data_IF_695908261990
#
_entry.id   IF_695908261990
#
_cell.length_a   1.000
_cell.length_b   1.000
_cell.length_c   1.000
_cell.angle_alpha   90.00
_cell.angle_beta   90.00
_cell.angle_gamma   90.00
#
_symmetry.space_group_name_H-M   'P 1'
#
loop_
_entity.id
_entity.type
_entity.pdbx_description
1 polymer ?
#
# COMPACT_ATOMS: atom_id res chain seq x y z
N UNK A 1 -10.75 35.49 21.72
CA UNK A 1 -10.75 35.72 20.75
C UNK A 1 -8.42 35.21 20.84
N UNK A 2 -8.04 35.32 22.34
CA UNK A 2 -6.88 34.58 22.25
C UNK A 2 -6.34 33.02 22.32
N UNK A 3 -7.66 31.88 21.64
CA UNK A 3 -7.19 30.82 21.39
C UNK A 3 -7.27 30.22 20.08
N UNK A 4 -8.23 31.24 19.51
CA UNK A 4 -8.71 31.43 17.87
C UNK A 4 -6.84 31.15 17.21
N UNK A 5 -6.23 32.06 17.66
CA UNK A 5 -4.95 32.31 16.85
C UNK A 5 -3.99 31.02 17.37
N UNK A 6 -4.00 30.64 18.02
CA UNK A 6 -2.92 29.13 18.33
C UNK A 6 -3.41 28.17 17.40
N UNK A 7 -5.18 28.08 17.52
CA UNK A 7 -5.78 27.20 16.90
C UNK A 7 -5.27 27.18 15.62
N UNK A 8 -5.16 28.16 14.65
CA UNK A 8 -4.62 28.59 13.25
C UNK A 8 -3.48 28.35 13.22
N UNK A 9 -2.73 29.01 14.13
CA UNK A 9 -0.91 28.40 14.07
C UNK A 9 -0.90 26.93 14.23
N UNK A 10 -1.35 26.22 15.03
CA UNK A 10 -1.68 24.70 15.38
C UNK A 10 -2.01 24.24 13.74
N UNK A 11 -2.84 24.57 13.26
CA UNK A 11 -3.47 23.76 12.28
C UNK A 11 -2.74 24.24 10.85
N UNK A 12 -1.87 25.37 11.05
CA UNK A 12 -0.69 25.47 9.52
C UNK A 12 0.63 24.26 10.25
N UNK A 13 0.84 24.54 11.47
CA UNK A 13 2.33 23.65 11.94
C UNK A 13 2.06 22.78 11.73
N UNK A 14 0.97 21.61 12.03
CA UNK A 14 0.72 20.51 11.83
C UNK A 14 1.36 19.92 10.13
N UNK A 15 0.52 19.81 9.34
CA UNK A 15 1.24 19.35 7.71
C UNK A 15 2.42 19.50 7.81
N UNK A 16 2.49 21.14 8.05
CA UNK A 16 4.31 21.15 7.86
C UNK A 16 5.12 20.55 8.60
N UNK A 17 4.67 20.03 9.85
CA UNK A 17 5.74 19.27 10.76
C UNK A 17 5.60 17.37 10.04
N UNK A 18 4.14 17.51 9.85
CA UNK A 18 4.13 16.31 9.29
C UNK A 18 4.84 15.42 8.56
N UNK A 19 5.07 16.53 7.20
CA UNK A 19 5.68 16.49 5.82
C UNK A 19 7.19 16.36 6.14
N UNK A 20 7.94 17.34 7.07
CA UNK A 20 9.23 17.17 7.40
C UNK A 20 9.45 15.70 7.96
N UNK A 21 8.88 15.54 8.69
CA UNK A 21 9.41 14.23 9.76
C UNK A 21 8.69 12.84 9.42
N UNK A 22 7.49 12.92 9.10
CA UNK A 22 6.63 11.48 8.74
C UNK A 22 7.11 11.77 7.20
N UNK A 23 8.32 11.25 6.54
CA UNK A 23 8.69 10.73 5.28
C UNK A 23 7.43 10.00 4.25
N UNK A 24 6.30 9.36 4.92
CA UNK A 24 5.81 8.72 3.68
C UNK A 24 4.95 9.25 3.50
N UNK A 25 4.57 10.85 3.92
CA UNK A 25 3.54 11.48 3.93
C UNK A 25 4.26 12.30 2.02
N UNK A 26 5.73 12.15 1.96
CA UNK A 26 6.20 12.74 0.77
C UNK A 26 5.58 11.71 -0.48
N UNK A 27 5.04 11.13 -0.69
CA UNK A 27 4.32 9.94 -1.49
C UNK A 27 3.11 11.05 -2.08
N UNK A 28 2.85 12.27 -1.76
CA UNK A 28 1.71 12.82 -1.87
C UNK A 28 1.69 13.82 -3.08
N UNK A 29 3.10 14.19 -2.94
CA UNK A 29 3.42 15.11 -4.00
C UNK A 29 5.43 14.81 -4.31
N UNK A 30 5.54 13.26 -4.82
CA UNK A 30 6.65 12.73 -4.84
C UNK A 30 7.83 13.53 -5.72
N UNK A 31 6.94 14.24 -6.99
CA UNK A 31 8.12 14.42 -8.34
C UNK A 31 9.06 15.88 -7.25
N UNK A 32 8.52 16.51 -6.08
CA UNK A 32 9.55 17.23 -5.42
C UNK A 32 10.80 15.93 -4.53
N UNK A 33 10.78 15.01 -4.61
CA UNK A 33 11.70 14.17 -4.01
C UNK A 33 11.91 13.00 -5.17
N UNK A 34 12.34 13.60 -6.48
CA UNK A 34 13.47 13.10 -7.57
C UNK A 34 12.51 12.08 -8.26
N UNK A 35 11.30 11.81 -8.41
CA UNK A 35 10.90 10.86 -8.90
C UNK A 35 10.10 11.92 -10.04
N UNK A 36 9.59 11.04 -11.59
CA UNK A 36 9.09 12.29 -12.45
C UNK A 36 7.53 10.77 -12.89
N UNK A 37 6.28 11.61 -12.61
CA UNK A 37 5.11 11.03 -13.08
C UNK A 37 4.79 10.84 -13.85
N UNK A 38 4.32 9.95 -14.66
CA UNK A 38 3.83 9.29 -16.32
C UNK A 38 1.89 10.02 -15.90
N UNK A 39 1.11 9.77 -16.68
CA UNK A 39 0.05 10.16 -16.87
C UNK A 39 -0.91 9.36 -16.28
N UNK A 40 -0.79 7.88 -15.59
CA UNK A 40 -1.33 6.88 -14.71
C UNK A 40 -1.18 6.73 -13.50
N UNK A 41 -0.13 8.26 -13.16
CA UNK A 41 0.02 8.37 -11.81
C UNK A 41 0.92 7.24 -11.32
N UNK A 42 1.98 6.64 -12.66
CA UNK A 42 3.25 5.53 -11.84
C UNK A 42 4.61 6.80 -12.19
N UNK A 43 4.84 7.01 -10.81
CA UNK A 43 6.07 7.66 -10.61
C UNK A 43 7.69 6.61 -10.37
N UNK A 44 8.54 7.61 -10.83
CA UNK A 44 9.92 6.42 -11.21
C UNK A 44 10.51 7.64 -11.39
N UNK A 45 12.30 7.34 -10.35
CA UNK A 45 12.84 7.95 -9.94
C UNK A 45 14.49 7.46 -11.47
N UNK A 46 13.94 6.31 -12.15
CA UNK A 46 14.56 6.29 -13.43
C UNK A 46 13.66 5.78 -14.25
N UNK A 47 13.47 6.75 -16.01
CA UNK A 47 12.18 6.58 -16.22
C UNK A 47 13.05 5.45 -17.40
N UNK A 48 13.66 4.91 -17.43
CA UNK A 48 14.16 3.76 -18.68
C UNK A 48 13.42 2.53 -17.89
N UNK A 49 13.34 2.55 -16.82
CA UNK A 49 12.71 1.11 -16.39
C UNK A 49 10.95 1.19 -16.18
N UNK A 50 10.34 2.38 -16.66
CA UNK A 50 9.25 3.18 -16.79
C UNK A 50 8.00 1.57 -17.43
N UNK A 51 8.58 1.40 -17.98
CA UNK A 51 7.76 -0.23 -19.11
C UNK A 51 7.42 -1.52 -18.57
N UNK A 52 8.57 -1.15 -17.28
CA UNK A 52 8.92 -2.95 -16.72
C UNK A 52 8.05 -2.41 -15.60
N UNK A 53 7.92 -1.07 -14.85
CA UNK A 53 7.35 -0.86 -13.80
C UNK A 53 5.59 -0.47 -14.01
N UNK A 54 5.28 -0.67 -15.36
CA UNK A 54 4.23 -0.49 -16.00
C UNK A 54 3.45 -1.73 -16.09
N UNK A 55 4.66 -2.62 -16.76
CA UNK A 55 3.87 -4.36 -17.24
C UNK A 55 3.90 -4.83 -15.87
N UNK A 56 4.41 -4.80 -14.19
CA UNK A 56 4.67 -5.00 -13.15
C UNK A 56 3.28 -4.45 -12.54
N UNK A 57 3.04 -3.83 -12.55
CA UNK A 57 1.63 -3.27 -12.04
C UNK A 57 0.32 -3.83 -12.60
N UNK A 58 0.38 -3.76 -14.24
CA UNK A 58 -0.56 -4.25 -14.84
C UNK A 58 -0.83 -5.92 -14.42
N UNK A 59 0.21 -6.62 -14.58
CA UNK A 59 -0.20 -7.80 -14.24
C UNK A 59 -0.45 -8.20 -12.83
N UNK A 60 0.28 -7.52 -11.83
CA UNK A 60 -0.36 -7.10 -10.44
C UNK A 60 -1.99 -6.73 -10.00
N UNK A 61 -2.25 -5.35 -10.96
CA UNK A 61 -3.50 -5.75 -11.20
C UNK A 61 -4.60 -6.63 -11.98
N UNK A 62 -4.01 -7.30 -12.78
CA UNK A 62 -4.57 -8.00 -13.60
C UNK A 62 -4.96 -9.84 -12.59
N UNK A 63 -3.72 -9.82 -12.24
CA UNK A 63 -3.54 -11.28 -11.03
C UNK A 63 -4.77 -10.92 -9.98
N UNK A 64 -4.81 -9.71 -9.28
CA UNK A 64 -5.77 -9.64 -8.21
C UNK A 64 -7.21 -9.49 -8.76
N UNK A 65 -7.24 -8.68 -10.29
CA UNK A 65 -8.78 -9.07 -10.54
C UNK A 65 -9.36 -10.67 -11.03
N UNK A 66 -8.50 -10.97 -11.60
CA UNK A 66 -8.55 -12.59 -12.12
C UNK A 66 -8.67 -13.40 -10.91
N UNK A 67 -7.62 -13.55 -9.98
CA UNK A 67 -7.58 -14.85 -9.11
C UNK A 67 -8.28 -14.39 -8.03
N UNK A 68 -9.14 -13.35 -8.24
CA UNK A 68 -9.71 -12.98 -6.32
C UNK A 68 -11.15 -11.73 -6.81
N UNK A 69 -10.98 -11.49 -7.92
CA UNK A 69 -12.08 -10.36 -7.97
C UNK A 69 -11.74 -9.23 -7.78
N UNK A 70 -10.98 -8.97 -7.03
CA UNK A 70 -10.20 -7.85 -6.57
C UNK A 70 -10.13 -6.70 -7.61
N UNK A 71 -11.00 -5.94 -7.77
CA UNK A 71 -10.66 -4.73 -9.19
C UNK A 71 -10.30 -3.27 -8.02
N UNK A 72 -8.81 -3.19 -8.48
CA UNK A 72 -7.98 -1.60 -8.59
C UNK A 72 -8.34 -0.57 -10.03
N UNK A 73 -8.44 0.38 -8.70
CA UNK A 73 -8.79 1.46 -9.75
C UNK A 73 -7.24 1.87 -10.04
N UNK A 74 -6.67 3.43 -10.73
CA UNK A 74 -5.48 3.82 -10.59
C UNK A 74 -4.95 4.72 -9.70
N UNK A 75 -3.95 3.55 -8.28
CA UNK A 75 -3.40 4.63 -7.29
C UNK A 75 -2.45 5.29 -7.95
N UNK A 76 -1.83 6.59 -7.20
CA UNK A 76 -0.61 6.76 -7.41
C UNK A 76 0.16 6.17 -6.50
N UNK A 77 1.16 5.30 -7.32
CA UNK A 77 2.19 4.90 -7.07
C UNK A 77 3.79 5.12 -7.64
N UNK A 78 4.75 4.97 -6.53
CA UNK A 78 5.78 5.10 -6.89
C UNK A 78 6.68 4.05 -6.42
N UNK A 79 7.81 3.62 -7.76
CA UNK A 79 8.66 2.72 -8.08
C UNK A 79 10.09 3.31 -7.95
N UNK A 80 10.40 2.74 -6.90
CA UNK A 80 12.28 3.15 -6.38
C UNK A 80 12.48 2.34 -7.26
N UNK A 81 13.65 2.62 -8.01
CA UNK A 81 14.36 1.66 -8.82
C UNK A 81 15.99 1.85 -7.82
N UNK A 82 15.71 2.59 -6.66
CA UNK A 82 17.43 2.86 -6.37
C UNK A 82 17.18 3.03 -4.45
N UNK A 83 17.97 3.09 -3.59
CA UNK A 83 17.98 2.84 -2.54
C UNK A 83 17.73 4.24 -1.78
N UNK A 84 17.94 5.45 -2.46
CA UNK A 84 17.97 6.60 -2.62
C UNK A 84 16.19 6.95 -2.58
N UNK A 85 15.89 6.85 -3.22
CA UNK A 85 14.46 6.83 -3.70
C UNK A 85 13.65 6.05 -2.78
N UNK A 86 14.31 5.07 -2.10
CA UNK A 86 13.25 4.47 -1.57
C UNK A 86 13.37 4.98 0.15
N UNK A 87 14.58 5.70 0.32
CA UNK A 87 15.01 6.55 1.72
C UNK A 87 14.17 7.59 1.59
N UNK A 88 13.85 8.47 0.42
CA UNK A 88 13.26 10.11 0.80
C UNK A 88 12.31 9.23 0.96
N UNK A 89 10.98 8.49 0.60
CA UNK A 89 10.01 8.18 1.03
C UNK A 89 10.07 7.40 2.72
N UNK A 90 11.07 6.86 3.47
CA UNK A 90 11.15 6.70 4.24
C UNK A 90 10.78 5.14 4.46
N UNK A 91 10.60 4.30 3.62
CA UNK A 91 10.61 2.79 3.25
C UNK A 91 11.70 2.07 4.19
N UNK A 92 12.39 2.20 4.72
CA UNK A 92 13.38 1.53 5.71
C UNK A 92 13.50 0.10 5.18
N UNK A 93 13.93 -1.00 5.77
CA UNK A 93 13.89 -2.50 5.04
C UNK A 93 12.07 -3.05 3.94
N UNK A 94 11.59 -2.00 3.89
CA UNK A 94 10.34 -2.62 3.87
C UNK A 94 10.43 -2.78 1.75
N UNK A 95 9.30 -4.20 1.59
CA UNK A 95 9.29 -4.15 -0.01
C UNK A 95 8.68 -2.95 -0.35
N UNK A 96 7.38 -2.76 0.10
CA UNK A 96 6.37 -1.56 -0.07
C UNK A 96 6.01 -0.99 1.20
N UNK A 97 5.06 0.41 0.79
CA UNK A 97 4.63 0.76 1.67
C UNK A 97 2.89 1.26 1.00
N UNK A 98 1.68 1.36 1.73
CA UNK A 98 0.89 1.73 1.01
C UNK A 98 0.67 2.76 1.94
N UNK A 99 0.24 3.83 1.60
CA UNK A 99 -0.29 5.11 2.53
C UNK A 99 -1.64 5.02 2.59
N UNK A 100 -2.81 4.26 2.93
CA UNK A 100 -3.93 3.96 2.72
C UNK A 100 -4.18 4.38 1.44
N UNK A 101 -5.64 5.29 1.17
CA UNK A 101 -5.99 5.07 -0.50
C UNK A 101 -5.29 6.41 -1.62
N UNK A 102 -4.10 6.86 -1.11
CA UNK A 102 -3.67 7.58 -1.23
C UNK A 102 -2.86 7.67 -2.29
N UNK A 103 -1.33 6.86 -1.84
CA UNK A 103 -0.30 6.34 -2.24
C UNK A 103 0.07 5.24 -2.41
N UNK A 104 1.44 4.43 -2.90
CA UNK A 104 1.61 3.30 -2.81
C UNK A 104 3.25 3.30 -3.19
N UNK A 105 4.26 2.78 -2.39
CA UNK A 105 5.02 3.13 -2.46
C UNK A 105 6.27 2.09 -2.56
N UNK A 106 7.19 1.56 -3.79
CA UNK A 106 7.40 0.41 -4.17
C UNK A 106 9.36 0.20 -3.60
N UNK A 107 9.79 0.14 -3.00
CA UNK A 107 11.41 -0.26 -2.62
C UNK A 107 11.75 -1.30 -4.16
N UNK A 108 13.36 -1.11 -3.85
CA UNK A 108 13.71 -1.55 -5.33
C UNK A 108 13.83 -3.60 -5.29
N UNK A 109 13.87 -3.67 -3.60
CA UNK A 109 13.72 -5.45 -3.95
C UNK A 109 12.25 -5.07 -3.73
N UNK A 110 11.51 -4.73 -3.52
CA UNK A 110 9.74 -4.48 -4.44
C UNK A 110 9.41 -4.84 -5.26
N UNK A 111 9.98 -4.80 -6.70
CA UNK A 111 9.81 -4.84 -7.85
C UNK A 111 9.58 -6.81 -8.37
N UNK A 112 8.91 -7.08 -7.72
CA UNK A 112 8.40 -8.55 -7.86
C UNK A 112 6.54 -8.53 -7.60
N UNK A 113 6.00 -9.57 -8.41
CA UNK A 113 4.48 -9.45 -8.36
C UNK A 113 3.93 -9.25 -7.22
N UNK A 114 4.35 -10.42 -6.24
CA UNK A 114 3.65 -10.42 -5.23
C UNK A 114 3.90 -9.56 -3.86
N UNK A 115 4.79 -8.53 -4.30
CA UNK A 115 5.17 -7.19 -2.93
C UNK A 115 4.43 -6.28 -3.60
N UNK A 116 3.98 -6.28 -4.96
CA UNK A 116 2.54 -5.58 -5.53
C UNK A 116 1.60 -5.72 -5.55
N UNK A 117 1.37 -7.01 -5.45
CA UNK A 117 0.38 -7.25 -5.13
C UNK A 117 -0.32 -7.12 -3.55
N UNK A 118 0.64 -7.10 -2.76
CA UNK A 118 0.65 -7.15 -1.20
C UNK A 118 0.38 -5.18 -0.89
N UNK A 119 0.73 -4.40 -1.60
CA UNK A 119 0.50 -3.48 -1.50
C UNK A 119 -0.82 -2.48 -2.29
N UNK A 120 -0.89 -3.49 -3.13
CA UNK A 120 -2.40 -2.93 -3.72
C UNK A 120 -3.71 -3.43 -2.72
N UNK A 121 -3.29 -4.72 -2.04
CA UNK A 121 -4.37 -5.22 -1.28
C UNK A 121 -4.98 -4.33 -0.30
N UNK A 122 -3.88 -3.12 0.64
CA UNK A 122 -3.66 -2.41 1.16
C UNK A 122 -4.71 -1.61 0.48
N UNK A 123 -3.91 -1.16 -0.48
CA UNK A 123 -4.54 0.31 -1.04
C UNK A 123 -6.24 -0.18 -1.42
N UNK A 124 -6.49 -1.44 -2.05
CA UNK A 124 -8.39 -2.16 -1.99
C UNK A 124 -8.79 -1.80 -0.77
N UNK A 125 -8.45 -2.48 0.67
CA UNK A 125 -8.59 -2.67 1.50
C UNK A 125 -8.99 -0.23 2.22
N UNK A 126 -7.98 -0.10 2.00
CA UNK A 126 -8.29 1.47 2.42
C UNK A 126 -9.10 2.36 1.08
N UNK A 127 -9.49 1.71 -0.01
CA UNK A 127 -10.46 2.03 -0.35
C UNK A 127 -11.41 1.55 0.05
N UNK A 128 -12.23 0.68 -0.38
CA UNK A 128 -13.03 0.05 -0.15
C UNK A 128 -13.63 0.19 1.53
N UNK A 129 -12.91 0.38 2.83
CA UNK A 129 -13.28 0.31 4.06
C UNK A 129 -12.93 1.65 5.06
N UNK A 130 -12.28 2.84 4.04
CA UNK A 130 -11.75 3.43 4.68
C UNK A 130 -10.36 3.79 4.93
N UNK A 131 -9.27 4.31 5.08
CA UNK A 131 -8.31 4.54 5.58
C UNK A 131 -7.98 4.54 7.15
N UNK A 132 -8.86 4.91 7.89
CA UNK A 132 -9.28 5.68 8.95
C UNK A 132 -9.17 4.08 9.70
N UNK A 133 -10.27 3.50 9.02
CA UNK A 133 -10.49 1.47 10.01
C UNK A 133 -9.72 0.87 9.64
N UNK A 134 -8.54 1.29 8.24
CA UNK A 134 -7.80 -0.06 8.57
C UNK A 134 -6.24 0.24 10.12
N UNK A 135 -6.76 1.65 10.58
CA UNK A 135 -5.84 2.17 11.43
C UNK A 135 -6.00 1.67 12.93
N UNK A 136 -6.94 0.85 12.83
CA UNK A 136 -7.81 -0.12 13.89
C UNK A 136 -8.27 -1.31 13.77
N UNK A 137 -7.94 -1.46 12.70
CA UNK A 137 -8.28 -2.26 12.31
C UNK A 137 -7.85 -3.78 12.72
N UNK A 138 -7.96 -5.71 12.71
CA UNK A 138 -7.54 -6.45 13.05
C UNK A 138 -6.66 -6.84 12.00
N UNK A 139 -4.83 -6.96 12.64
CA UNK A 139 -3.71 -7.05 11.99
C UNK A 139 -3.87 -8.30 11.10
N UNK A 140 -4.34 -10.12 11.25
CA UNK A 140 -4.71 -10.77 11.05
C UNK A 140 -5.66 -10.61 9.63
N UNK A 141 -6.61 -9.71 9.63
CA UNK A 141 -6.87 -9.28 8.59
C UNK A 141 -6.77 -8.43 7.36
N UNK A 142 -6.02 -7.36 7.77
CA UNK A 142 -5.03 -6.35 6.78
C UNK A 142 -4.00 -6.77 6.36
N UNK A 143 -3.26 -7.43 6.85
CA UNK A 143 -1.85 -7.89 6.74
C UNK A 143 -2.20 -9.64 6.18
N UNK A 144 -2.60 -10.12 7.19
CA UNK A 144 -3.26 -11.76 6.87
C UNK A 144 -3.88 -12.02 5.32
N UNK A 145 -4.87 -11.27 4.83
CA UNK A 145 -4.75 -11.11 3.20
C UNK A 145 -4.23 -10.80 2.69
N UNK A 146 -3.29 -9.85 2.61
CA UNK A 146 -2.47 -8.74 1.62
C UNK A 146 -1.29 -10.30 1.75
N UNK A 147 -0.89 -10.66 2.63
CA UNK A 147 0.40 -11.97 2.75
C UNK A 147 -0.40 -13.31 1.71
N UNK A 148 -1.65 -13.54 2.20
CA UNK A 148 -2.27 -14.86 1.62
C UNK A 148 -2.72 -14.62 0.42
N UNK A 149 -3.41 -13.58 0.12
CA UNK A 149 -3.51 -13.16 -1.49
C UNK A 149 -2.96 -12.65 -2.31
N UNK A 150 -1.75 -12.29 -1.82
CA UNK A 150 -0.34 -11.92 -3.27
C UNK A 150 0.33 -12.60 -3.91
N UNK A 151 0.01 -14.18 -3.86
CA UNK A 151 0.64 -15.45 -4.04
C UNK A 151 2.43 -15.29 -3.57
N UNK A 152 2.48 -14.73 -2.51
CA UNK A 152 3.76 -14.85 -1.89
C UNK A 152 4.24 -16.00 -1.99
N UNK A 153 5.35 -16.67 -2.77
CA UNK A 153 6.30 -17.85 -2.56
C UNK A 153 6.77 -17.99 -1.28
N UNK A 154 6.79 -17.53 -0.45
CA UNK A 154 7.60 -17.31 1.07
C UNK A 154 6.99 -18.45 1.88
N UNK A 155 7.56 -19.41 2.01
CA UNK A 155 7.41 -21.24 3.08
C UNK A 155 7.07 -20.75 4.44
N UNK A 156 7.59 -19.58 4.90
CA UNK A 156 6.74 -19.26 6.33
C UNK A 156 7.73 -17.64 5.91
N UNK A 157 6.72 -16.62 6.69
CA UNK A 157 6.82 -15.41 7.03
C UNK A 157 7.55 -15.08 8.37
N UNK A 158 8.32 -13.95 8.64
CA UNK A 158 9.09 -13.68 9.83
C UNK A 158 7.36 -13.29 10.85
N UNK A 159 7.45 -13.50 12.17
CA UNK A 159 6.71 -13.27 13.30
C UNK A 159 5.80 -12.04 13.23
N UNK A 160 4.84 -10.99 13.45
CA UNK A 160 3.57 -11.38 13.50
C UNK A 160 2.91 -12.47 12.08
N UNK A 161 3.36 -12.05 10.78
CA UNK A 161 2.91 -11.94 9.54
C UNK A 161 2.87 -13.55 9.43
N UNK A 162 3.16 -14.34 10.07
CA UNK A 162 3.10 -15.37 9.30
C UNK A 162 1.81 -16.47 9.89
N UNK A 163 1.62 -15.97 11.76
CA UNK A 163 0.17 -15.83 12.30
C UNK A 163 -0.80 -15.03 11.69
N UNK A 164 -0.71 -13.81 11.39
CA UNK A 164 -1.86 -13.44 10.59
C UNK A 164 -2.38 -13.72 9.53
N UNK A 165 -1.00 -14.52 8.31
CA UNK A 165 -1.19 -14.82 7.26
C UNK A 165 -2.14 -16.44 7.53
N UNK A 166 -1.93 -17.42 8.07
CA UNK A 166 -2.79 -18.52 8.77
C UNK A 166 -3.98 -18.16 8.96
N UNK A 167 -4.24 -17.38 10.02
CA UNK A 167 -5.81 -16.58 10.48
C UNK A 167 -6.17 -16.48 9.45
N UNK A 168 -5.82 -15.65 8.55
CA UNK A 168 -7.08 -15.15 7.11
C UNK A 168 -7.07 -16.75 6.64
N UNK A 169 -6.22 -17.36 6.06
CA UNK A 169 -6.74 -18.62 5.76
C UNK A 169 -7.49 -19.36 6.08
N UNK A 170 -7.08 -19.78 7.51
CA UNK A 170 -8.63 -20.50 7.84
C UNK A 170 -9.92 -19.87 7.97
N UNK A 171 -9.60 -18.09 8.75
CA UNK A 171 -11.18 -17.83 8.01
C UNK A 171 -11.94 -18.41 6.64
N UNK A 172 -11.21 -17.75 5.85
CA UNK A 172 -11.46 -17.66 3.86
C UNK A 172 -11.75 -19.10 3.62
N UNK A 173 -10.97 -20.35 4.25
CA UNK A 173 -11.39 -21.58 4.08
C UNK A 173 -12.90 -21.35 4.62
N UNK A 174 -13.18 -21.41 5.98
CA UNK A 174 -14.44 -21.37 6.54
C UNK A 174 -15.47 -20.25 5.78
N UNK A 175 -15.49 -19.61 4.82
CA UNK A 175 -16.46 -18.65 4.11
C UNK A 175 -16.12 -18.76 2.84
N UNK A 176 -15.76 -19.76 2.01
CA UNK A 176 -15.22 -20.19 0.53
C UNK A 176 -16.28 -20.30 0.04
N UNK A 177 -18.01 -20.83 0.49
CA UNK A 177 -19.13 -20.51 -0.13
C UNK A 177 -19.60 -19.02 -0.63
N UNK A 178 -18.68 -18.00 0.14
CA UNK A 178 -19.15 -16.88 0.06
C UNK A 178 -18.35 -15.59 -0.51
N UNK A 179 -18.64 -15.40 -1.79
CA UNK A 179 -17.69 -14.31 -2.68
C UNK A 179 -16.75 -13.45 -1.78
N UNK A 180 -15.62 -13.33 -1.53
CA UNK A 180 -14.79 -12.65 -0.90
C UNK A 180 -14.69 -11.53 -0.36
N UNK A 181 -15.37 -10.43 -1.52
CA UNK A 181 -15.77 -9.03 -1.06
C UNK A 181 -16.85 -9.17 -0.32
N UNK A 182 -17.95 -9.96 -0.36
CA UNK A 182 -19.20 -10.76 0.72
C UNK A 182 -18.90 -10.90 1.88
N UNK A 183 -17.92 -12.17 2.36
CA UNK A 183 -17.28 -12.59 3.29
C UNK A 183 -16.57 -11.47 4.45
N UNK A 184 -15.89 -10.84 3.68
CA UNK A 184 -15.51 -9.37 4.43
C UNK A 184 -15.92 -8.15 4.89
N UNK A 185 -17.37 -8.46 4.55
CA UNK A 185 -18.49 -7.26 5.27
C UNK A 185 -18.88 -7.73 6.55
N UNK A 186 -18.89 -8.52 6.89
CA UNK A 186 -19.01 -8.99 8.53
C UNK A 186 -18.04 -9.01 9.53
N UNK A 187 -16.34 -8.93 8.78
CA UNK A 187 -15.53 -8.71 9.74
C UNK A 187 -14.73 -7.57 10.12
N UNK A 188 -15.03 -6.39 9.67
CA UNK A 188 -14.90 -5.28 9.35
C UNK A 188 -15.67 -4.13 10.45
#
# INVERSE_FOLDING_TARGET
MKYGSWLVVILLLLPISAFAFFRPVRALIPEAFGVRCNEQNLCIDDFSQLAVAESLLDDSKSYLATQWGLSIGEPKIIFCSTEQCRSAFGLSNKAGFTLGSFAIVIAPRGWRQHYVAHELIHHWQADRFGSLALLTGEQWLIEGMAYALSNDPRVALHEPFESYRQWFNDWYRLNADIPLKESLGGVL
#
